data_IF_553872694689
#
_entry.id   IF_553872694689
#
_cell.length_a   1.000
_cell.length_b   1.000
_cell.length_c   1.000
_cell.angle_alpha   90.00
_cell.angle_beta   90.00
_cell.angle_gamma   90.00
#
_symmetry.space_group_name_H-M   'P 1'
#
loop_
_entity.id
_entity.type
_entity.pdbx_description
1 polymer ?
#
# COMPACT_ATOMS: atom_id res chain seq x y z
N UNK A 1 32.00 -12.97 -44.82
CA UNK A 1 31.79 -12.65 -43.13
C UNK A 1 30.55 -12.60 -42.23
N UNK A 2 30.52 -13.41 -41.75
CA UNK A 2 28.93 -13.66 -40.72
C UNK A 2 29.43 -12.45 -40.07
N UNK A 3 29.07 -11.64 -39.79
CA UNK A 3 28.91 -10.80 -38.26
C UNK A 3 27.32 -11.20 -37.92
N UNK A 4 28.39 -12.79 -36.80
CA UNK A 4 27.02 -12.88 -35.77
C UNK A 4 26.91 -12.08 -34.66
N UNK A 5 25.95 -10.92 -35.21
CA UNK A 5 25.44 -10.17 -33.80
C UNK A 5 24.41 -10.95 -33.42
N UNK A 6 24.74 -12.13 -32.84
CA UNK A 6 24.09 -12.62 -31.51
C UNK A 6 24.35 -11.36 -30.94
N UNK A 7 23.05 -10.71 -30.75
CA UNK A 7 22.57 -9.38 -29.78
C UNK A 7 21.73 -10.95 -29.31
N UNK A 8 22.76 -11.55 -28.29
CA UNK A 8 21.82 -11.77 -27.10
C UNK A 8 21.16 -11.05 -26.52
N UNK A 9 20.44 -10.73 -27.15
CA UNK A 9 18.50 -9.92 -26.49
C UNK A 9 18.97 -10.78 -25.12
N UNK A 10 20.13 -10.23 -23.99
CA UNK A 10 19.76 -10.64 -22.69
C UNK A 10 18.24 -10.28 -22.01
N UNK A 11 17.54 -11.65 -21.68
CA UNK A 11 16.54 -11.53 -21.23
C UNK A 11 16.63 -11.39 -19.69
N UNK A 12 16.53 -9.45 -19.55
CA UNK A 12 16.64 -8.59 -19.10
C UNK A 12 15.92 -8.70 -18.32
N UNK A 13 14.69 -9.38 -17.64
CA UNK A 13 13.82 -9.00 -16.46
C UNK A 13 14.09 -7.90 -16.19
N UNK A 14 13.32 -6.60 -16.21
CA UNK A 14 13.37 -5.64 -15.34
C UNK A 14 12.70 -5.71 -13.86
N UNK A 15 11.58 -6.86 -13.63
CA UNK A 15 11.08 -7.20 -12.69
C UNK A 15 12.17 -7.77 -11.57
N UNK A 16 13.43 -8.67 -11.95
CA UNK A 16 14.31 -9.23 -11.35
C UNK A 16 14.67 -8.86 -10.06
N UNK A 17 14.98 -7.50 -10.07
CA UNK A 17 15.11 -6.61 -8.81
C UNK A 17 14.22 -6.75 -7.25
N UNK A 18 13.21 -7.00 -8.23
CA UNK A 18 12.33 -6.72 -6.78
C UNK A 18 11.46 -7.85 -6.36
N UNK A 19 11.93 -9.14 -6.89
CA UNK A 19 12.15 -10.73 -6.24
C UNK A 19 12.97 -10.74 -4.85
N UNK A 20 13.67 -10.21 -4.69
CA UNK A 20 15.12 -9.79 -3.47
C UNK A 20 14.77 -9.23 -2.67
N UNK A 21 14.40 -10.11 -1.24
CA UNK A 21 13.98 -9.54 0.23
C UNK A 21 15.57 -9.03 0.72
N UNK A 22 16.38 -9.18 -0.04
CA UNK A 22 17.48 -8.04 0.25
C UNK A 22 17.28 -6.22 -0.70
N UNK A 23 16.47 -6.55 -1.41
CA UNK A 23 16.21 -4.75 -1.63
C UNK A 23 15.69 -3.89 -0.64
N UNK A 24 14.79 -4.63 0.31
CA UNK A 24 14.76 -3.82 1.47
C UNK A 24 13.12 -4.45 2.01
N UNK A 25 12.01 -3.57 1.62
CA UNK A 25 10.26 -3.43 2.48
C UNK A 25 9.76 -4.26 1.52
N UNK A 26 8.49 -5.02 1.76
CA UNK A 26 7.39 -5.67 1.17
C UNK A 26 6.67 -4.33 0.48
N UNK A 27 6.58 -4.55 -1.02
CA UNK A 27 5.62 -3.49 -1.58
C UNK A 27 4.37 -3.21 -0.87
N UNK A 28 3.32 -4.01 -0.67
CA UNK A 28 2.44 -4.03 -0.04
C UNK A 28 2.57 -3.19 1.40
N UNK A 29 3.17 -3.47 1.98
CA UNK A 29 3.38 -2.47 3.52
C UNK A 29 3.69 -1.31 3.45
N UNK A 30 4.62 -1.06 2.01
CA UNK A 30 5.48 0.34 2.06
C UNK A 30 4.16 0.87 1.47
N UNK A 31 3.33 0.56 0.31
CA UNK A 31 2.20 1.60 -0.26
C UNK A 31 0.71 1.32 0.75
N UNK A 32 1.08 0.46 2.09
CA UNK A 32 0.02 0.86 3.08
C UNK A 32 0.50 1.74 3.67
N UNK A 33 1.32 1.87 4.65
CA UNK A 33 2.35 2.78 5.17
C UNK A 33 1.94 4.11 4.67
N UNK A 34 1.78 4.30 3.00
CA UNK A 34 1.29 5.54 2.48
C UNK A 34 0.34 6.49 2.83
N UNK A 35 -0.76 5.16 3.55
CA UNK A 35 -2.12 5.70 3.83
C UNK A 35 -3.22 5.62 2.72
N UNK A 36 -2.72 5.23 1.52
CA UNK A 36 -3.89 4.82 -0.03
C UNK A 36 -4.80 3.67 0.48
N UNK A 37 -4.21 2.46 1.26
CA UNK A 37 -5.51 1.34 1.41
C UNK A 37 -4.91 0.58 2.67
N UNK A 38 -5.55 -1.16 2.77
CA UNK A 38 -5.29 -1.53 3.63
C UNK A 38 -4.14 -2.49 2.89
N UNK A 39 -3.02 -3.41 4.18
CA UNK A 39 -2.38 -4.02 2.82
C UNK A 39 -2.88 -5.20 2.05
N UNK A 40 -4.04 -5.84 2.86
CA UNK A 40 -4.90 -6.99 1.61
C UNK A 40 -5.03 -5.77 0.51
N UNK A 41 -6.07 -4.75 0.28
CA UNK A 41 -6.26 -3.92 -0.67
C UNK A 41 -4.66 -3.91 -1.19
N UNK A 42 -3.90 -3.22 -0.80
CA UNK A 42 -2.80 -2.88 -1.62
C UNK A 42 -2.53 -4.13 -2.50
N UNK A 43 -2.34 -5.84 -1.62
CA UNK A 43 -2.23 -6.94 -2.37
C UNK A 43 -2.61 -6.99 -3.61
N UNK A 44 -4.06 -6.66 -3.75
CA UNK A 44 -5.40 -6.73 -4.56
C UNK A 44 -4.57 -5.71 -5.80
N UNK A 45 -4.47 -4.38 -5.47
CA UNK A 45 -4.21 -3.63 -6.52
C UNK A 45 -2.62 -3.68 -7.35
N UNK A 46 -1.94 -4.67 -6.29
CA UNK A 46 -0.49 -5.15 -7.56
C UNK A 46 -1.00 -6.26 -8.19
N UNK A 47 -1.90 -7.43 -8.01
CA UNK A 47 -2.03 -8.28 -8.87
C UNK A 47 -2.92 -7.31 -9.71
N UNK A 48 -3.53 -6.57 -9.72
CA UNK A 48 -4.49 -5.81 -10.74
C UNK A 48 -3.33 -5.47 -12.00
N UNK A 49 -2.16 -5.06 -11.56
CA UNK A 49 -1.04 -4.42 -12.86
C UNK A 49 -1.41 -2.91 -12.08
N UNK A 50 -1.93 -2.33 -11.51
CA UNK A 50 -2.03 -0.50 -11.20
C UNK A 50 -0.95 -0.18 -10.51
N UNK A 51 0.00 -0.48 -9.85
CA UNK A 51 1.48 -0.34 -9.34
C UNK A 51 2.45 -0.67 -10.33
N UNK A 52 3.19 0.61 -10.39
CA UNK A 52 4.33 0.80 -10.89
C UNK A 52 5.25 1.07 -9.51
N UNK A 53 6.51 0.18 -10.12
CA UNK A 53 7.75 0.75 -9.33
C UNK A 53 8.73 1.33 -10.28
N UNK A 54 9.49 2.84 -10.28
CA UNK A 54 10.54 2.91 -11.00
C UNK A 54 10.26 3.02 -12.93
N UNK A 55 8.59 3.15 -12.63
CA UNK A 55 8.13 3.14 -14.38
C UNK A 55 7.45 1.63 -14.77
N UNK A 56 8.29 0.63 -14.03
CA UNK A 56 7.62 -1.00 -13.88
C UNK A 56 6.53 -1.15 -13.42
N UNK A 57 6.02 -2.02 -14.09
CA UNK A 57 4.68 -2.88 -13.57
C UNK A 57 5.10 -4.00 -12.70
N UNK A 58 4.72 -3.71 -11.78
CA UNK A 58 4.55 -4.88 -10.77
C UNK A 58 3.13 -5.35 -10.62
N UNK A 59 3.51 -6.91 -10.99
CA UNK A 59 2.31 -7.46 -10.79
C UNK A 59 2.08 -8.85 -9.62
N UNK A 60 3.24 -8.86 -9.37
CA UNK A 60 3.57 -10.38 -8.80
C UNK A 60 3.54 -10.29 -6.88
N UNK A 61 3.28 -11.06 -6.14
CA UNK A 61 4.24 -11.33 -4.78
C UNK A 61 4.51 -12.65 -4.35
N UNK A 62 5.90 -12.52 -3.79
CA UNK A 62 6.34 -11.50 -3.16
C UNK A 62 7.13 -10.27 -3.99
N UNK A 63 6.99 -9.13 -3.34
CA UNK A 63 7.78 -8.28 -4.16
C UNK A 63 8.45 -7.00 -3.10
N UNK A 64 9.98 -6.62 -3.13
CA UNK A 64 10.64 -5.90 -2.31
C UNK A 64 11.19 -5.01 -2.98
N UNK A 65 10.79 -3.51 -2.12
CA UNK A 65 11.05 -2.17 -2.57
C UNK A 65 12.40 -1.94 -1.98
N UNK A 66 13.10 -0.51 -2.28
CA UNK A 66 13.79 0.38 -1.37
C UNK A 66 12.73 1.63 -1.23
N UNK A 67 12.37 2.17 0.28
CA UNK A 67 11.29 2.96 0.11
C UNK A 67 12.24 4.28 -0.08
N UNK A 68 13.19 4.30 -0.01
CA UNK A 68 14.77 5.74 -0.46
C UNK A 68 14.62 6.18 -1.81
N UNK A 69 14.90 5.31 -2.77
CA UNK A 69 15.22 5.47 -3.82
C UNK A 69 13.97 5.02 -4.89
N UNK A 70 13.40 3.76 -4.18
CA UNK A 70 12.10 3.79 -5.60
C UNK A 70 10.77 4.21 -5.55
N UNK A 71 10.39 4.88 -6.55
CA UNK A 71 9.71 5.27 -7.26
C UNK A 71 8.48 4.61 -7.09
N UNK A 72 7.39 4.52 -6.11
CA UNK A 72 6.03 4.20 -6.97
C UNK A 72 4.99 5.23 -7.18
N UNK A 73 3.87 4.52 -8.38
CA UNK A 73 3.20 5.36 -8.94
C UNK A 73 1.74 4.09 -8.84
N UNK A 74 0.74 4.62 -8.45
CA UNK A 74 -0.50 3.74 -8.67
C UNK A 74 -1.49 4.39 -9.13
N UNK A 75 -2.28 3.86 -10.08
CA UNK A 75 -2.83 4.34 -11.49
C UNK A 75 -2.27 5.84 -11.94
N UNK A 76 -1.37 5.73 -12.34
CA UNK A 76 -0.15 7.17 -12.47
C UNK A 76 -0.40 8.58 -11.54
N UNK A 77 -0.73 8.33 -10.41
CA UNK A 77 -0.08 9.07 -9.37
C UNK A 77 0.93 8.62 -8.45
N UNK A 78 1.59 9.30 -8.30
CA UNK A 78 2.67 9.30 -7.83
C UNK A 78 2.42 9.52 -5.82
N UNK A 79 3.03 8.08 -5.35
CA UNK A 79 2.94 7.51 -4.07
C UNK A 79 3.83 8.58 -3.27
N UNK A 80 3.55 9.30 -2.12
CA UNK A 80 4.17 10.38 -1.67
C UNK A 80 4.67 9.26 -0.10
N UNK A 81 5.61 8.72 -0.24
CA UNK A 81 6.40 8.17 0.73
C UNK A 81 6.98 8.73 2.33
N UNK A 82 6.82 10.05 1.84
CA UNK A 82 7.61 10.89 3.09
C UNK A 82 6.75 11.86 3.49
N UNK A 83 5.61 11.23 3.61
CA UNK A 83 4.07 12.59 4.29
C UNK A 83 4.42 11.97 5.70
N UNK A 84 4.38 13.27 6.47
CA UNK A 84 4.38 13.19 7.96
C UNK A 84 3.17 12.27 8.55
N UNK A 85 3.42 11.51 9.55
CA UNK A 85 2.25 10.57 10.18
C UNK A 85 1.48 11.57 10.75
N UNK A 86 0.18 11.31 10.39
CA UNK A 86 -1.28 11.83 11.07
C UNK A 86 -1.59 11.25 12.48
N UNK A 87 -1.71 11.41 13.46
CA UNK A 87 -2.70 11.07 14.33
C UNK A 87 -3.64 11.96 14.77
N UNK A 88 -4.34 11.41 15.33
CA UNK A 88 -6.07 11.58 15.40
C UNK A 88 -6.52 10.74 16.48
N UNK A 89 -6.86 11.69 17.56
CA UNK A 89 -7.16 11.12 18.89
C UNK A 89 -8.86 11.22 18.90
N UNK A 90 -9.43 10.30 19.19
CA UNK A 90 -11.30 10.61 19.05
C UNK A 90 -11.62 9.09 19.99
N UNK A 91 -12.08 9.94 21.36
CA UNK A 91 -13.12 9.19 21.91
C UNK A 91 -14.22 8.39 21.38
N UNK A 92 -14.04 7.22 21.77
CA UNK A 92 -15.23 6.36 20.71
C UNK A 92 -16.25 5.72 21.53
N UNK A 93 -17.26 6.16 21.50
CA UNK A 93 -18.68 6.13 22.23
C UNK A 93 -19.52 4.66 22.03
N UNK A 94 -19.91 4.35 23.04
CA UNK A 94 -20.40 2.54 23.09
C UNK A 94 -21.25 2.41 21.47
N UNK A 95 -21.39 1.42 21.25
CA UNK A 95 -21.88 1.42 19.91
C UNK A 95 -20.97 1.38 18.43
N UNK A 96 -20.48 1.75 18.51
CA UNK A 96 -19.21 2.10 17.50
C UNK A 96 -18.13 0.59 17.31
N UNK A 97 -18.23 0.46 15.89
CA UNK A 97 -17.14 -0.97 15.63
C UNK A 97 -15.79 -0.10 15.36
N UNK A 98 -15.04 -0.88 15.65
CA UNK A 98 -13.78 0.13 15.94
C UNK A 98 -12.58 -0.88 14.32
N UNK A 99 -13.45 -0.47 13.20
CA UNK A 99 -12.84 -0.65 12.42
C UNK A 99 -13.31 0.14 11.28
N UNK A 100 -12.32 0.81 9.67
CA UNK A 100 -12.75 1.44 8.79
C UNK A 100 -14.58 1.39 7.67
N UNK A 101 -14.28 -0.38 7.86
CA UNK A 101 -15.52 -1.11 7.23
C UNK A 101 -16.26 -1.81 7.85
N UNK A 102 -17.65 -2.22 8.30
CA UNK A 102 -18.05 -3.20 8.16
C UNK A 102 -19.21 -3.79 7.57
N UNK A 103 -18.60 -5.15 7.23
CA UNK A 103 -19.50 -6.34 6.36
C UNK A 103 -20.74 -6.17 7.20
N UNK A 104 -21.48 -5.92 8.05
CA UNK A 104 -22.69 -6.14 8.71
C UNK A 104 -23.62 -4.50 8.84
N UNK A 105 -22.81 -3.62 8.30
CA UNK A 105 -23.41 -2.27 7.95
C UNK A 105 -23.67 -1.60 9.37
N UNK A 106 -22.82 -1.77 10.42
CA UNK A 106 -23.05 -1.50 11.84
C UNK A 106 -22.26 0.20 11.48
N UNK A 107 -22.62 1.00 12.46
CA UNK A 107 -21.93 2.06 12.39
C UNK A 107 -20.68 1.67 13.07
N UNK A 108 -19.12 1.88 12.37
CA UNK A 108 -17.86 2.20 12.56
C UNK A 108 -17.35 3.11 12.60
N UNK A 109 -16.06 3.58 13.17
CA UNK A 109 -15.07 4.19 12.87
C UNK A 109 -14.60 4.97 11.73
N UNK A 110 -14.77 4.44 10.50
CA UNK A 110 -14.73 4.46 8.96
C UNK A 110 -15.82 5.68 8.76
N UNK A 111 -16.97 5.35 9.38
CA UNK A 111 -18.26 6.28 8.80
C UNK A 111 -17.95 7.63 9.55
N UNK A 112 -17.42 7.81 10.49
CA UNK A 112 -17.24 8.63 11.66
C UNK A 112 -16.39 9.68 11.56
N UNK A 113 -15.35 9.67 11.84
CA UNK A 113 -13.81 9.67 11.69
C UNK A 113 -13.31 10.09 10.59
N UNK A 114 -13.55 11.18 9.92
CA UNK A 114 -12.39 11.79 8.69
C UNK A 114 -11.56 12.60 8.86
N UNK A 115 -10.56 13.12 7.97
CA UNK A 115 -9.84 13.97 8.33
C UNK A 115 -10.26 14.90 7.32
N UNK A 116 -10.04 16.71 7.35
CA UNK A 116 -10.34 17.36 6.29
C UNK A 116 -9.90 17.36 4.73
N UNK A 117 -8.31 17.13 5.20
CA UNK A 117 -7.55 16.82 3.87
C UNK A 117 -7.83 15.39 3.20
N UNK A 118 -8.94 14.35 3.75
CA UNK A 118 -9.23 13.27 2.92
C UNK A 118 -7.90 12.28 2.88
N UNK A 119 -7.34 12.76 4.10
CA UNK A 119 -6.33 11.34 4.30
C UNK A 119 -6.84 10.05 5.36
N UNK A 120 -6.36 9.16 4.34
CA UNK A 120 -7.17 7.61 5.41
C UNK A 120 -6.64 7.68 6.60
N UNK A 121 -6.99 7.38 7.70
CA UNK A 121 -6.97 7.41 8.92
C UNK A 121 -7.49 5.80 8.97
N UNK A 122 -6.96 5.10 10.61
CA UNK A 122 -7.44 3.87 10.48
C UNK A 122 -6.99 3.66 12.16
N UNK A 123 -7.49 2.62 13.07
CA UNK A 123 -6.90 2.21 14.55
C UNK A 123 -6.07 1.90 14.79
N UNK A 124 -5.47 2.16 15.50
CA UNK A 124 -4.18 1.67 15.80
C UNK A 124 -4.39 0.13 16.73
N UNK A 125 -5.54 0.47 17.52
CA UNK A 125 -5.76 -0.89 18.22
C UNK A 125 -7.64 -0.64 18.30
N UNK A 126 -7.82 -1.50 18.94
CA UNK A 126 -9.25 -2.13 18.87
C UNK A 126 -9.47 -2.09 20.48
N UNK A 127 -11.05 -1.03 20.66
CA UNK A 127 -12.18 -1.22 21.50
C UNK A 127 -13.18 -1.99 20.96
N UNK A 128 -13.66 -3.14 22.18
CA UNK A 128 -14.79 -4.01 21.30
C UNK A 128 -16.26 -2.24 21.34
N UNK A 129 -17.22 -3.20 20.49
CA UNK A 129 -18.38 -2.17 20.14
C UNK A 129 -19.07 -1.58 21.63
N UNK A 130 -19.06 -2.69 22.86
CA UNK A 130 -19.97 -2.03 23.71
C UNK A 130 -18.61 -1.29 24.79
N UNK A 131 -17.80 -0.94 24.52
CA UNK A 131 -16.37 -0.01 25.28
C UNK A 131 -16.51 1.14 25.01
N UNK A 132 -16.00 2.03 25.84
CA UNK A 132 -15.99 3.38 25.32
C UNK A 132 -14.21 3.90 26.04
N UNK A 133 -13.91 4.90 25.14
CA UNK A 133 -12.59 5.49 25.57
C UNK A 133 -11.87 6.06 24.69
#
# INVERSE_FOLDING_TARGET
MGWNTNQEKSNHDPTLPFKEAARGERLQRVIASGGIASRRKCEEMIESGEVKVNGIVINFLPAWIDPKTDRITIADRKLNLHADNLYVMYYKPRGIVCTMADPEGRPCIGDIVRHPTGTRIFPIGRLDMDSQG
#
